data_IF_604087762154
#
_entry.id   IF_604087762154
#
_cell.length_a   1.000
_cell.length_b   1.000
_cell.length_c   1.000
_cell.angle_alpha   90.00
_cell.angle_beta   90.00
_cell.angle_gamma   90.00
#
_symmetry.space_group_name_H-M   'P 1'
#
loop_
_entity.id
_entity.type
_entity.pdbx_description
1 polymer ?
#
# COMPACT_ATOMS: atom_id res chain seq x y z
N UNK A 1 -2.22 -11.98 27.02
CA UNK A 1 -2.80 -13.02 26.13
C UNK A 1 -2.26 -14.73 26.81
N UNK A 2 -0.89 -14.73 26.37
CA UNK A 2 0.38 -15.65 27.10
C UNK A 2 0.06 -16.04 28.64
N UNK A 3 -0.49 -15.12 29.46
CA UNK A 3 -0.92 -15.47 31.29
C UNK A 3 -1.90 -16.37 31.19
N UNK A 4 -3.00 -15.62 30.50
CA UNK A 4 -4.44 -16.34 30.27
C UNK A 4 -4.07 -17.86 29.18
N UNK A 5 -3.65 -17.81 28.47
CA UNK A 5 -3.18 -19.08 28.02
C UNK A 5 -2.45 -20.14 28.84
N UNK A 6 -1.95 -19.88 30.11
CA UNK A 6 -1.23 -20.72 30.93
C UNK A 6 -2.37 -21.36 31.49
N UNK A 7 -3.63 -21.08 31.50
CA UNK A 7 -4.49 -21.81 32.58
C UNK A 7 -6.06 -21.98 31.44
N UNK A 8 -5.86 -21.12 30.84
CA UNK A 8 -7.69 -21.15 29.83
C UNK A 8 -6.95 -21.52 28.53
N UNK A 9 -7.87 -22.03 27.70
CA UNK A 9 -7.36 -22.24 26.30
C UNK A 9 -8.29 -21.04 25.53
N UNK A 10 -8.72 -20.25 26.11
CA UNK A 10 -9.36 -19.55 25.20
C UNK A 10 -9.04 -17.82 25.67
N UNK A 11 -8.87 -16.99 25.12
CA UNK A 11 -8.70 -15.54 25.69
C UNK A 11 -10.15 -15.08 24.62
N UNK A 12 -10.81 -13.79 25.57
CA UNK A 12 -11.41 -13.25 25.10
C UNK A 12 -10.66 -11.44 25.14
N UNK A 13 -10.39 -10.90 23.80
CA UNK A 13 -9.89 -9.31 23.09
C UNK A 13 -10.66 -8.49 23.58
N UNK A 14 -10.90 -7.59 24.34
CA UNK A 14 -12.22 -6.65 24.19
C UNK A 14 -11.13 -5.47 23.21
N UNK A 15 -11.80 -5.14 21.89
CA UNK A 15 -10.98 -3.70 21.41
C UNK A 15 -12.25 -2.73 21.43
N UNK A 16 -11.79 -1.65 22.15
CA UNK A 16 -13.21 -0.37 22.24
C UNK A 16 -12.69 0.71 21.22
N UNK A 17 -13.40 1.07 20.28
CA UNK A 17 -13.81 2.34 19.52
C UNK A 17 -12.75 2.08 18.37
N UNK A 18 -12.96 1.32 17.92
CA UNK A 18 -12.73 0.67 15.94
C UNK A 18 -13.39 0.05 15.25
N UNK A 19 -13.08 0.28 14.18
CA UNK A 19 -14.10 0.15 13.01
C UNK A 19 -14.01 -1.38 12.62
N UNK A 20 -14.99 -1.76 12.19
CA UNK A 20 -14.85 -3.06 11.45
C UNK A 20 -13.94 -3.94 10.83
N UNK A 21 -13.49 -2.93 9.79
CA UNK A 21 -12.31 -3.54 9.21
C UNK A 21 -11.22 -3.62 10.03
N UNK A 22 -10.53 -2.17 10.91
CA UNK A 22 -9.92 -2.10 11.63
C UNK A 22 -9.68 -3.48 12.54
N UNK A 23 -10.85 -3.83 13.15
CA UNK A 23 -11.15 -5.33 14.09
C UNK A 23 -10.01 -5.90 13.08
N UNK A 24 -10.85 -6.26 12.28
CA UNK A 24 -10.20 -7.59 11.02
C UNK A 24 -8.71 -7.57 11.01
N UNK A 25 -8.31 -6.25 11.00
CA UNK A 25 -6.72 -6.36 10.36
C UNK A 25 -6.08 -6.81 11.80
N UNK A 26 -6.94 -5.92 13.00
CA UNK A 26 -5.77 -6.34 14.01
C UNK A 26 -5.95 -7.89 14.60
N UNK A 27 -7.29 -8.54 14.05
CA UNK A 27 -7.85 -10.04 14.57
C UNK A 27 -6.38 -10.86 13.66
N UNK A 28 -6.22 -10.65 12.14
CA UNK A 28 -5.46 -11.30 11.67
C UNK A 28 -3.87 -11.05 12.35
N UNK A 29 -3.41 -9.63 12.38
CA UNK A 29 -2.42 -9.19 13.34
C UNK A 29 -2.28 -10.18 14.36
N UNK A 30 -2.78 -9.93 15.31
CA UNK A 30 -2.92 -11.05 16.53
C UNK A 30 -2.85 -12.60 16.00
N UNK A 31 -3.66 -13.19 15.54
CA UNK A 31 -2.91 -14.41 15.03
C UNK A 31 -1.97 -14.61 14.44
N UNK A 32 -1.51 -13.78 13.55
CA UNK A 32 -0.02 -13.99 12.83
C UNK A 32 1.50 -13.90 14.09
N UNK A 33 0.74 -12.90 14.95
CA UNK A 33 1.87 -12.90 16.05
C UNK A 33 2.03 -13.56 17.67
N UNK A 34 0.54 -14.21 17.46
CA UNK A 34 0.24 -14.97 18.89
C UNK A 34 0.52 -16.28 18.39
N UNK A 35 0.24 -16.93 16.62
CA UNK A 35 0.23 -18.69 16.94
C UNK A 35 -1.54 -19.02 17.31
N UNK A 36 -2.09 -18.09 17.28
CA UNK A 36 -3.63 -18.61 18.08
C UNK A 36 -4.14 -18.69 17.15
N UNK A 37 -5.58 -19.71 16.89
CA UNK A 37 -6.28 -19.84 15.98
C UNK A 37 -7.88 -18.46 16.23
N UNK A 38 -7.67 -17.71 15.12
CA UNK A 38 -8.96 -16.84 15.07
C UNK A 38 -10.65 -17.65 15.62
N UNK A 39 -11.22 -17.41 16.57
CA UNK A 39 -12.28 -18.71 16.07
C UNK A 39 -13.63 -17.21 15.92
N UNK A 40 -13.57 -16.33 16.96
CA UNK A 40 -14.94 -15.26 16.49
C UNK A 40 -14.48 -13.78 16.69
N UNK A 41 -15.06 -12.98 15.72
CA UNK A 41 -15.46 -11.45 16.06
C UNK A 41 -16.63 -11.16 16.27
N UNK A 42 -16.63 -11.04 17.83
CA UNK A 42 -18.06 -10.36 17.83
C UNK A 42 -18.14 -8.73 18.30
N UNK A 43 -19.50 -8.52 17.91
CA UNK A 43 -20.09 -7.34 18.27
C UNK A 43 -20.45 -7.19 19.51
N UNK A 44 -20.04 -5.92 20.28
CA UNK A 44 -20.79 -6.13 21.86
C UNK A 44 -20.74 -5.04 22.09
N UNK A 45 -21.90 -4.29 23.24
CA UNK A 45 -22.29 -2.96 23.10
C UNK A 45 -21.06 -2.00 23.37
N UNK A 46 -20.09 -2.36 23.89
CA UNK A 46 -18.77 -1.54 24.31
C UNK A 46 -18.03 -1.48 22.93
N UNK A 47 -17.86 -2.23 21.96
CA UNK A 47 -16.63 -2.65 21.05
C UNK A 47 -16.96 -3.77 20.04
N UNK A 48 -15.62 -4.03 19.96
CA UNK A 48 -15.64 -5.38 19.73
C UNK A 48 -14.83 -6.38 20.61
N UNK A 49 -15.22 -7.74 20.40
CA UNK A 49 -14.97 -9.08 21.07
C UNK A 49 -13.95 -10.09 20.50
N UNK A 50 -12.81 -10.18 19.99
CA UNK A 50 -12.08 -10.78 19.71
C UNK A 50 -11.95 -12.35 20.16
N UNK A 51 -12.42 -13.14 19.95
CA UNK A 51 -12.23 -14.55 20.28
C UNK A 51 -11.31 -14.90 19.91
N UNK A 52 -9.92 -15.71 20.53
CA UNK A 52 -8.62 -16.52 20.01
C UNK A 52 -8.59 -17.84 20.75
N UNK A 53 -8.06 -18.87 19.96
CA UNK A 53 -8.14 -20.29 20.72
C UNK A 53 -6.83 -20.04 20.81
N UNK A 54 -5.66 -20.68 21.74
CA UNK A 54 -4.41 -21.21 22.03
C UNK A 54 -5.08 -22.70 22.02
N UNK A 55 -4.27 -23.75 21.39
CA UNK A 55 -4.70 -25.13 21.27
C UNK A 55 -4.39 -25.72 22.15
N UNK A 56 -4.62 -27.24 22.62
CA UNK A 56 -3.65 -27.64 23.92
C UNK A 56 -2.62 -27.42 24.29
N UNK A 57 -1.86 -27.10 23.34
CA UNK A 57 -0.03 -27.14 23.33
C UNK A 57 0.35 -25.96 23.32
N UNK A 58 0.18 -24.86 24.07
CA UNK A 58 0.61 -23.41 24.56
C UNK A 58 1.62 -23.74 25.03
N UNK A 59 3.09 -23.73 24.84
CA UNK A 59 4.08 -23.71 25.12
C UNK A 59 4.78 -22.09 25.72
N UNK A 60 4.84 -22.45 26.93
CA UNK A 60 5.59 -21.11 27.56
C UNK A 60 6.97 -20.21 26.47
N UNK A 61 6.56 -18.63 25.91
CA UNK A 61 8.15 -18.59 25.51
C UNK A 61 9.03 -18.60 25.85
N UNK A 62 9.95 -18.92 25.39
CA UNK A 62 11.70 -19.21 26.17
C UNK A 62 11.82 -17.45 26.97
N UNK A 63 11.49 -16.57 26.14
CA UNK A 63 11.22 -15.28 26.34
C UNK A 63 10.05 -14.16 25.98
N UNK A 64 9.84 -13.86 27.56
CA UNK A 64 8.67 -13.27 28.05
C UNK A 64 8.39 -11.94 27.27
N UNK A 65 9.90 -11.19 27.16
CA UNK A 65 9.84 -9.97 26.27
C UNK A 65 10.25 -10.73 24.85
N UNK A 66 9.18 -10.56 23.55
CA UNK A 66 9.70 -10.61 22.69
C UNK A 66 10.87 -9.60 22.02
N UNK A 67 11.66 -9.84 21.44
CA UNK A 67 13.27 -9.36 20.97
C UNK A 67 12.89 -8.55 20.11
N UNK A 68 11.76 -8.33 19.03
CA UNK A 68 11.39 -7.99 18.31
C UNK A 68 10.83 -6.38 18.63
N UNK A 69 10.35 -6.20 20.33
CA UNK A 69 9.83 -5.16 20.54
C UNK A 69 10.78 -4.29 20.53
N UNK A 70 10.57 -3.21 19.55
CA UNK A 70 11.33 -1.69 19.83
C UNK A 70 11.35 -1.31 20.82
N UNK A 71 12.89 -0.93 21.26
CA UNK A 71 12.61 -0.11 22.77
C UNK A 71 12.30 0.86 22.79
N UNK A 72 11.20 1.44 23.55
CA UNK A 72 10.44 3.05 24.08
C UNK A 72 11.30 4.17 22.47
N UNK A 73 12.77 4.59 22.52
CA UNK A 73 13.04 5.03 21.78
C UNK A 73 12.53 4.95 19.78
N UNK A 74 12.89 3.39 19.63
CA UNK A 74 12.80 3.18 18.77
C UNK A 74 11.19 3.30 17.85
N UNK A 75 10.70 2.67 19.04
CA UNK A 75 9.00 3.01 19.20
C UNK A 75 8.35 4.78 18.18
N UNK A 76 9.10 5.02 19.19
CA UNK A 76 8.79 6.62 18.41
C UNK A 76 8.94 7.23 17.56
N UNK A 77 10.12 6.72 17.32
CA UNK A 77 10.87 6.99 15.82
C UNK A 77 10.28 6.29 15.02
N UNK A 78 9.79 5.48 14.74
CA UNK A 78 8.76 4.50 13.58
C UNK A 78 7.79 5.32 13.75
N UNK A 79 6.87 5.41 14.99
CA UNK A 79 5.43 6.21 14.83
C UNK A 79 5.85 7.72 13.77
N UNK A 80 6.61 8.40 14.56
CA UNK A 80 6.71 9.61 13.23
C UNK A 80 7.57 9.74 12.17
N UNK A 81 8.00 8.56 11.58
CA UNK A 81 8.12 7.89 10.23
C UNK A 81 6.93 7.64 9.88
N UNK A 82 6.28 6.55 10.02
CA UNK A 82 4.63 6.39 10.11
C UNK A 82 4.09 7.96 9.77
N UNK A 83 3.78 8.78 10.36
CA UNK A 83 3.20 10.03 10.61
C UNK A 83 3.86 10.81 9.41
N UNK A 84 5.26 11.11 9.31
CA UNK A 84 5.65 11.37 7.67
C UNK A 84 4.93 10.89 6.50
N UNK A 85 5.27 9.31 6.54
CA UNK A 85 4.69 9.05 5.21
C UNK A 85 3.43 9.10 5.15
N UNK A 86 2.38 9.23 6.25
CA UNK A 86 1.28 9.15 6.14
C UNK A 86 0.73 10.43 5.32
N UNK A 87 1.23 11.54 5.61
CA UNK A 87 0.91 12.82 5.68
C UNK A 87 2.01 12.94 3.70
N UNK A 88 2.93 12.90 4.24
CA UNK A 88 3.43 12.96 2.46
C UNK A 88 2.60 12.15 1.49
N UNK A 89 1.97 11.29 1.82
CA UNK A 89 1.05 10.27 0.87
C UNK A 89 -0.34 10.78 0.51
N UNK A 90 -0.44 11.24 1.28
CA UNK A 90 -2.08 12.25 1.38
C UNK A 90 -1.91 13.62 0.95
N UNK A 91 -0.37 14.19 0.91
CA UNK A 91 -0.50 15.04 0.07
C UNK A 91 -0.04 15.24 -2.14
N UNK A 92 0.34 13.86 -1.57
CA UNK A 92 0.73 13.13 -3.20
C UNK A 92 -1.16 12.57 -3.95
N UNK A 93 -1.78 11.88 -3.19
CA UNK A 93 -2.92 11.27 -3.57
C UNK A 93 -3.75 13.05 -3.87
N UNK A 94 -3.37 14.37 -3.22
CA UNK A 94 -4.01 15.49 -3.69
C UNK A 94 -3.71 15.59 -5.12
N UNK A 95 -2.38 15.57 -5.01
CA UNK A 95 -1.24 16.56 -6.10
C UNK A 95 -2.11 15.71 -7.31
N UNK A 96 -2.11 13.87 -7.24
CA UNK A 96 -2.49 12.93 -8.45
C UNK A 96 -3.96 12.90 -8.62
N UNK A 97 -4.79 14.05 -8.13
CA UNK A 97 -6.46 14.16 -7.91
C UNK A 97 -6.45 15.50 -8.67
N UNK A 98 -5.86 16.27 -9.16
CA UNK A 98 -5.56 17.71 -8.82
C UNK A 98 -5.11 17.97 -10.91
N UNK A 99 -3.78 16.96 -10.60
CA UNK A 99 -3.52 16.39 -12.38
C UNK A 99 -4.74 15.43 -13.49
N UNK A 100 -4.98 14.42 -12.81
CA UNK A 100 -6.55 14.14 -12.74
C UNK A 100 -7.72 14.86 -13.69
N UNK A 101 -7.98 15.80 -12.74
CA UNK A 101 -9.23 17.34 -13.22
C UNK A 101 -8.55 17.69 -14.16
N UNK A 102 -6.84 18.20 -13.92
CA UNK A 102 -6.84 19.12 -15.39
C UNK A 102 -7.02 18.50 -16.55
N UNK A 103 -6.21 17.02 -16.02
CA UNK A 103 -6.27 16.35 -17.91
C UNK A 103 -7.90 15.76 -18.38
N UNK A 104 -8.76 15.91 -17.33
CA UNK A 104 -10.03 15.61 -17.43
C UNK A 104 -10.71 17.16 -18.52
N UNK A 105 -10.48 18.16 -17.38
CA UNK A 105 -10.94 19.54 -18.06
C UNK A 105 -9.86 19.74 -19.44
N UNK A 106 -8.99 19.25 -19.78
CA UNK A 106 -8.56 19.74 -21.19
C UNK A 106 -8.82 18.89 -22.23
N UNK A 107 -9.36 17.32 -21.63
CA UNK A 107 -10.15 16.64 -22.88
C UNK A 107 -11.45 17.41 -22.96
N UNK A 108 -12.32 17.54 -22.15
CA UNK A 108 -13.43 18.63 -22.71
C UNK A 108 -12.86 19.60 -23.48
N UNK A 109 -12.31 20.34 -23.46
CA UNK A 109 -11.95 21.50 -24.15
C UNK A 109 -11.32 21.06 -25.41
N UNK A 110 -10.78 20.01 -25.66
CA UNK A 110 -10.49 19.16 -27.06
C UNK A 110 -11.66 18.98 -27.36
N UNK A 111 -12.76 18.33 -26.83
CA UNK A 111 -14.08 18.31 -27.39
C UNK A 111 -14.93 19.44 -28.08
N UNK A 112 -14.80 20.09 -27.65
CA UNK A 112 -15.63 21.54 -27.60
C UNK A 112 -14.58 22.24 -28.78
N UNK A 113 -13.34 21.82 -28.93
CA UNK A 113 -12.41 22.52 -29.61
C UNK A 113 -12.96 21.89 -31.79
N UNK A 114 -12.60 20.38 -31.16
CA UNK A 114 -12.81 19.34 -32.40
C UNK A 114 -14.19 19.77 -33.17
N UNK A 115 -15.32 19.56 -32.25
CA UNK A 115 -17.10 20.05 -33.16
C UNK A 115 -17.07 21.38 -33.16
N UNK A 116 -16.38 22.46 -32.61
CA UNK A 116 -17.05 23.63 -33.01
C UNK A 116 -15.72 24.31 -34.83
N UNK A 117 -14.41 23.40 -34.85
CA UNK A 117 -13.80 23.13 -36.18
C UNK A 117 -14.43 22.65 -36.86
N UNK A 118 -14.99 21.52 -36.57
CA UNK A 118 -15.91 20.67 -37.42
C UNK A 118 -17.19 21.27 -38.49
N UNK A 119 -17.82 22.01 -37.86
CA UNK A 119 -18.75 23.00 -38.34
C UNK A 119 -18.46 23.95 -38.55
N UNK A 120 -17.00 24.60 -38.72
CA UNK A 120 -16.27 25.56 -39.52
C UNK A 120 -15.54 25.11 -41.00
N UNK A 121 -15.25 23.87 -41.04
CA UNK A 121 -14.67 23.19 -42.24
C UNK A 121 -15.80 23.35 -43.11
N UNK A 122 -16.90 22.41 -42.52
CA UNK A 122 -18.37 21.96 -43.53
C UNK A 122 -18.61 23.29 -44.70
N UNK A 123 -17.76 24.58 -44.53
CA UNK A 123 -18.14 26.01 -45.47
C UNK A 123 -17.17 26.50 -46.31
N UNK A 124 -15.90 25.69 -45.77
CA UNK A 124 -14.66 26.00 -47.04
C UNK A 124 -13.99 24.48 -47.19
N UNK A 125 -14.65 24.09 -48.43
CA UNK A 125 -13.95 22.63 -49.06
C UNK A 125 -14.08 23.17 -50.37
N UNK A 126 -12.70 23.74 -51.10
CA UNK A 126 -12.59 23.80 -52.36
C UNK A 126 -10.95 23.92 -52.24
N UNK A 127 -10.17 23.58 -52.14
CA UNK A 127 -8.84 23.29 -52.98
C UNK A 127 -7.61 22.48 -52.21
N UNK A 128 -6.79 21.34 -52.86
CA UNK A 128 -6.14 20.65 -52.64
C UNK A 128 -4.52 21.28 -52.70
N UNK A 129 -3.57 20.99 -51.60
CA UNK A 129 -2.37 21.00 -52.07
C UNK A 129 -1.80 20.08 -50.63
N UNK A 130 -1.07 19.15 -51.30
CA UNK A 130 -0.08 17.72 -51.25
C UNK A 130 1.29 18.32 -50.37
N UNK A 131 0.97 17.63 -49.08
CA UNK A 131 2.33 18.12 -48.29
C UNK A 131 3.23 17.08 -48.16
N UNK A 132 4.48 16.65 -47.75
CA UNK A 132 5.47 16.00 -47.89
C UNK A 132 5.75 16.02 -46.72
N UNK A 133 6.04 14.16 -46.62
CA UNK A 133 6.46 13.21 -45.22
C UNK A 133 7.75 14.09 -44.83
N UNK A 134 8.14 14.70 -44.07
CA UNK A 134 9.44 14.90 -43.14
C UNK A 134 9.85 14.08 -42.55
N UNK A 135 10.38 12.90 -42.30
CA UNK A 135 10.71 11.76 -41.65
C UNK A 135 11.65 12.82 -40.30
N UNK A 136 10.86 13.07 -39.41
CA UNK A 136 11.42 13.07 -38.10
C UNK A 136 11.38 12.42 -36.76
N UNK A 137 11.30 11.09 -36.82
CA UNK A 137 11.01 10.23 -35.91
C UNK A 137 12.40 9.66 -35.21
N UNK A 138 13.58 10.14 -34.78
CA UNK A 138 14.54 9.22 -34.12
C UNK A 138 15.31 10.08 -32.77
N UNK A 139 15.17 11.85 -32.98
CA UNK A 139 15.91 12.62 -31.39
C UNK A 139 15.31 11.95 -30.17
N UNK A 140 14.18 11.71 -29.69
CA UNK A 140 13.57 11.92 -29.10
C UNK A 140 13.77 10.47 -27.69
N UNK A 141 13.65 9.40 -28.45
CA UNK A 141 14.05 8.27 -27.57
C UNK A 141 15.17 8.00 -26.55
N UNK A 142 16.54 8.52 -27.34
CA UNK A 142 17.62 8.51 -27.03
C UNK A 142 18.03 9.01 -25.45
N UNK A 143 17.12 10.00 -24.95
CA UNK A 143 17.13 11.09 -23.85
C UNK A 143 16.40 10.10 -22.71
N UNK A 144 15.79 9.18 -22.76
CA UNK A 144 15.45 8.67 -21.72
C UNK A 144 15.67 7.07 -21.28
N UNK A 145 16.95 6.80 -21.64
CA UNK A 145 17.75 5.56 -21.97
C UNK A 145 19.18 5.55 -20.71
N UNK A 146 19.33 7.21 -21.31
CA UNK A 146 20.87 7.78 -19.86
C UNK A 146 20.44 7.85 -18.79
N UNK A 147 19.18 7.10 -17.94
CA UNK A 147 19.45 7.61 -16.22
C UNK A 147 19.07 6.01 -15.72
N UNK A 148 19.83 4.90 -16.25
CA UNK A 148 19.26 3.40 -15.50
C UNK A 148 20.47 3.14 -15.41
N UNK A 149 21.59 3.39 -15.01
CA UNK A 149 23.14 3.12 -14.91
C UNK A 149 23.73 3.45 -13.56
N UNK A 150 22.27 3.33 -12.21
CA UNK A 150 22.98 2.92 -10.87
C UNK A 150 21.87 2.05 -9.51
N UNK A 151 21.04 1.06 -10.63
CA UNK A 151 20.47 0.26 -10.05
C UNK A 151 21.21 -0.39 -9.09
N UNK A 152 21.66 -0.64 -7.73
CA UNK A 152 21.79 -1.38 -6.77
C UNK A 152 20.89 -2.52 -6.75
N UNK A 153 21.37 -3.79 -7.47
CA UNK A 153 20.45 -4.80 -7.32
C UNK A 153 20.12 -5.37 -6.70
N UNK A 154 18.87 -5.08 -5.97
CA UNK A 154 17.94 -4.94 -5.08
C UNK A 154 17.63 -7.16 -4.88
N UNK A 155 18.10 -7.33 -6.42
CA UNK A 155 17.39 -8.77 -6.35
C UNK A 155 18.76 -10.23 -6.17
N UNK A 156 20.17 -9.05 -5.35
CA UNK A 156 20.57 -10.11 -4.33
C UNK A 156 21.18 -10.17 -3.24
N UNK A 157 19.97 -8.84 -2.66
CA UNK A 157 20.22 -8.47 -1.22
C UNK A 157 18.81 -9.89 -0.93
N UNK A 158 17.86 -10.08 -2.01
CA UNK A 158 16.40 -11.12 -1.31
C UNK A 158 17.22 -12.22 -1.58
N UNK A 159 18.19 -12.66 -2.54
CA UNK A 159 18.41 -13.70 -2.75
C UNK A 159 19.41 -14.72 -1.01
N UNK A 160 20.37 -14.04 -0.87
CA UNK A 160 21.29 -13.57 0.60
C UNK A 160 20.00 -13.93 1.46
N UNK A 161 19.17 -13.38 1.60
CA UNK A 161 18.21 -12.88 2.55
C UNK A 161 17.29 -14.73 2.26
N UNK A 162 16.71 -15.03 1.63
CA UNK A 162 16.50 -16.25 0.65
C UNK A 162 17.54 -17.84 1.04
N UNK A 163 18.34 -17.90 0.98
CA UNK A 163 19.47 -18.83 1.23
C UNK A 163 19.87 -19.14 2.63
N UNK A 164 20.22 -17.73 3.72
CA UNK A 164 20.10 -17.58 5.01
C UNK A 164 19.25 -18.14 5.87
N UNK A 165 17.55 -17.88 5.34
CA UNK A 165 16.22 -18.79 6.15
C UNK A 165 16.77 -20.25 5.64
N UNK A 166 16.87 -20.51 4.57
CA UNK A 166 17.10 -22.26 3.96
C UNK A 166 18.28 -22.79 4.65
N UNK A 167 19.19 -22.70 5.23
CA UNK A 167 20.44 -22.75 6.02
C UNK A 167 20.13 -22.73 7.67
N UNK A 168 18.92 -22.09 7.65
CA UNK A 168 18.78 -22.30 8.99
C UNK A 168 17.63 -23.43 9.45
N UNK A 169 16.91 -24.13 9.07
CA UNK A 169 16.04 -25.19 8.80
C UNK A 169 16.07 -26.59 8.82
#
# INVERSE_FOLDING_TARGET
MHLHWKYRQLVKIFVERKSFPQVKDIAISVEAESGGVLVSVDKTTKGYAIIVYSGKNYQRPNAFRPKSLLTRRQALARSIELQRRSIMFQSCEKKFEKLKSELEDMKAVEEIDKETLYSRVDNASDDDEELEEDEVEESYLETYESCSEHGTSWRGVWKEQLDSIHQRL
#
